data_IF_322108535631
#
_entry.id   IF_322108535631
#
_cell.length_a   1.000
_cell.length_b   1.000
_cell.length_c   1.000
_cell.angle_alpha   90.00
_cell.angle_beta   90.00
_cell.angle_gamma   90.00
#
_symmetry.space_group_name_H-M   'P 1'
#
loop_
_entity.id
_entity.type
_entity.pdbx_description
1 polymer ?
#
# COMPACT_ATOMS: atom_id res chain seq x y z
N UNK A 1 -26.17 -2.04 13.01
CA UNK A 1 -25.32 -2.61 12.90
C UNK A 1 -24.16 -1.28 11.77
N UNK A 2 -23.97 -0.86 12.35
CA UNK A 2 -23.07 0.07 10.98
C UNK A 2 -22.47 -0.83 9.86
N UNK A 3 -22.49 -1.10 8.31
CA UNK A 3 -22.36 -1.61 7.61
C UNK A 3 -20.22 -1.15 7.38
N UNK A 4 -19.69 -2.12 7.80
CA UNK A 4 -17.79 -1.24 7.56
C UNK A 4 -17.66 -1.33 5.86
N UNK A 5 -17.26 -1.29 5.09
CA UNK A 5 -16.94 -0.55 4.09
C UNK A 5 -15.03 -1.09 3.92
N UNK A 6 -15.15 -2.48 3.55
CA UNK A 6 -13.80 -2.87 3.44
C UNK A 6 -13.21 -2.83 2.07
N UNK A 7 -12.44 -1.91 2.22
CA UNK A 7 -11.54 -1.31 1.32
C UNK A 7 -10.38 -2.56 0.47
N UNK A 8 -10.53 -3.13 -0.44
CA UNK A 8 -9.56 -4.47 -1.41
C UNK A 8 -8.82 -3.57 -2.16
N UNK A 9 -8.70 -2.36 -2.64
CA UNK A 9 -8.03 -1.85 -3.67
C UNK A 9 -6.56 -1.36 -3.01
N UNK A 10 -6.71 -1.04 -1.46
CA UNK A 10 -5.23 -0.31 -0.67
C UNK A 10 -4.72 -1.93 -0.09
N UNK A 11 -3.49 -1.61 0.40
CA UNK A 11 -2.65 -1.99 1.08
C UNK A 11 -1.43 -1.30 1.57
N UNK A 12 -1.26 -1.87 2.88
CA UNK A 12 0.03 -1.82 3.63
C UNK A 12 1.31 -1.76 3.12
N UNK A 13 2.55 -1.31 3.19
CA UNK A 13 3.62 -1.42 2.93
C UNK A 13 3.92 -2.66 3.06
N UNK A 14 3.71 -3.20 4.69
CA UNK A 14 4.24 -4.34 5.61
C UNK A 14 3.09 -5.54 4.80
N UNK A 15 1.88 -5.39 4.52
CA UNK A 15 1.21 -6.70 3.61
C UNK A 15 2.26 -6.65 2.25
N UNK A 16 2.09 -5.41 1.41
CA UNK A 16 2.61 -5.52 0.17
C UNK A 16 4.23 -6.36 -0.06
N UNK A 17 4.79 -6.19 1.12
CA UNK A 17 5.94 -6.64 0.93
C UNK A 17 6.05 -8.12 1.44
N UNK A 18 5.41 -8.98 2.40
CA UNK A 18 5.05 -10.22 2.31
C UNK A 18 4.12 -10.83 1.17
N UNK A 19 3.56 -10.36 1.08
CA UNK A 19 2.48 -10.73 -0.44
C UNK A 19 3.77 -11.01 -1.79
N UNK A 20 4.54 -10.15 -2.01
CA UNK A 20 5.32 -9.84 -3.13
C UNK A 20 6.89 -10.14 -2.61
N UNK A 21 7.04 -10.52 -1.82
CA UNK A 21 8.51 -10.76 -1.22
C UNK A 21 9.75 -9.58 -1.63
N UNK A 22 9.11 -8.28 -0.96
CA UNK A 22 9.59 -7.37 -1.55
C UNK A 22 10.08 -6.61 0.25
N UNK A 23 11.18 -6.35 -0.06
CA UNK A 23 11.73 -5.30 1.25
C UNK A 23 11.05 -3.98 1.15
N UNK A 24 11.03 -3.34 2.49
CA UNK A 24 10.27 -2.31 2.68
C UNK A 24 11.43 -1.19 1.95
N UNK A 25 12.48 -0.73 2.07
CA UNK A 25 13.30 -0.33 1.12
C UNK A 25 13.21 0.01 -0.51
N UNK A 26 12.90 -1.09 -0.94
CA UNK A 26 12.80 -1.03 -2.04
C UNK A 26 11.64 -0.93 -2.67
N UNK A 27 10.15 -0.94 -1.58
CA UNK A 27 8.72 -0.28 -1.86
C UNK A 27 8.93 1.12 -2.14
N UNK A 28 9.47 1.74 -0.80
CA UNK A 28 9.73 3.30 -0.68
C UNK A 28 10.81 3.73 -1.91
N UNK A 29 11.41 3.35 -2.22
CA UNK A 29 12.01 3.68 -3.48
C UNK A 29 11.29 3.69 -4.81
N UNK A 30 10.24 2.26 -5.31
CA UNK A 30 9.63 2.06 -6.14
C UNK A 30 8.44 3.11 -6.32
N UNK A 31 7.92 4.24 -4.60
CA UNK A 31 6.86 4.94 -4.08
C UNK A 31 7.74 6.15 -4.73
N UNK A 32 8.70 6.54 -4.44
CA UNK A 32 9.90 7.31 -4.92
C UNK A 32 9.87 7.72 -6.65
N UNK A 33 10.27 6.45 -7.07
CA UNK A 33 10.65 6.61 -8.51
C UNK A 33 9.72 6.81 -9.21
N UNK A 34 7.75 6.52 -8.44
CA UNK A 34 6.84 6.83 -9.33
C UNK A 34 6.03 5.36 -9.91
N UNK A 35 6.98 4.37 -9.42
CA UNK A 35 6.91 2.58 -10.02
C UNK A 35 5.49 2.26 -9.51
N UNK A 36 5.23 3.05 -8.21
CA UNK A 36 4.35 2.23 -7.24
C UNK A 36 3.38 3.41 -6.84
N UNK A 37 1.94 3.07 -7.56
CA UNK A 37 0.59 4.52 -6.94
C UNK A 37 0.57 3.66 -5.16
N UNK A 38 0.32 5.41 -4.72
CA UNK A 38 0.08 4.78 -3.16
C UNK A 38 -0.97 6.07 -3.24
N UNK A 39 -1.83 5.81 -1.92
CA UNK A 39 -2.65 6.59 -1.69
C UNK A 39 -2.48 6.83 0.20
N UNK A 40 -2.06 8.27 0.53
CA UNK A 40 -2.21 8.73 1.58
C UNK A 40 -3.50 9.44 2.50
N UNK A 41 -3.72 7.89 3.90
CA UNK A 41 -4.90 8.45 3.92
C UNK A 41 -4.18 8.12 5.66
N UNK A 42 -4.37 9.25 6.23
CA UNK A 42 -4.27 9.76 7.59
C UNK A 42 -2.97 9.98 8.31
N UNK A 43 -1.61 10.50 6.97
CA UNK A 43 -0.41 10.49 6.87
C UNK A 43 -0.02 8.51 7.04
N UNK A 44 -0.62 7.80 6.65
CA UNK A 44 -0.25 6.79 6.65
C UNK A 44 -0.38 6.46 5.06
N UNK A 45 0.74 6.10 4.49
CA UNK A 45 0.73 5.67 2.97
C UNK A 45 0.76 3.80 2.67
N UNK A 46 -0.85 3.93 1.53
CA UNK A 46 -1.06 2.71 1.22
C UNK A 46 -1.19 2.60 -0.07
N UNK A 47 -0.24 1.10 -0.43
CA UNK A 47 -0.13 0.90 -1.89
C UNK A 47 -1.41 0.50 -2.53
N UNK A 48 -1.96 1.28 -4.24
CA UNK A 48 -2.68 1.09 -4.96
C UNK A 48 -2.50 -0.67 -5.48
N UNK A 49 -3.40 -1.61 -5.45
CA UNK A 49 -3.15 -2.88 -6.32
C UNK A 49 -3.98 -3.20 -7.34
N UNK A 50 -5.24 -2.40 -7.61
CA UNK A 50 -6.20 -2.18 -8.77
C UNK A 50 -5.96 -0.66 -9.06
#
# INVERSE_FOLDING_TARGET
>A
MKRITIRTDLMSKSNYSKKFMVSRPTIDTKIKNGELSVERIDGVDYIKIK
#
